data_IF_605634099762
#
_entry.id   IF_605634099762
#
_cell.length_a   1.000
_cell.length_b   1.000
_cell.length_c   1.000
_cell.angle_alpha   90.00
_cell.angle_beta   90.00
_cell.angle_gamma   90.00
#
_symmetry.space_group_name_H-M   'P 1'
#
loop_
_entity.id
_entity.type
_entity.pdbx_description
1 polymer ?
#
# COMPACT_ATOMS: atom_id res chain seq x y z
N UNK A 1 15.80 -0.41 -2.02
CA UNK A 1 14.87 0.19 -2.62
C UNK A 1 14.54 1.56 -1.59
N UNK A 2 15.18 2.77 -2.40
CA UNK A 2 15.42 4.00 -1.13
C UNK A 2 13.51 4.14 -1.45
N UNK A 3 12.76 4.30 -0.68
CA UNK A 3 11.82 5.12 -0.77
C UNK A 3 11.65 6.77 -0.66
N UNK A 4 11.59 7.49 -1.72
CA UNK A 4 11.67 8.97 -1.45
C UNK A 4 10.34 9.51 -0.01
N UNK A 5 11.13 10.32 0.49
CA UNK A 5 10.54 11.51 1.61
C UNK A 5 8.91 10.95 1.08
N UNK A 6 8.20 11.26 -0.55
CA UNK A 6 6.50 11.04 -0.43
C UNK A 6 6.33 10.00 -0.59
N UNK A 7 6.67 8.81 -0.79
CA UNK A 7 6.68 7.76 -0.59
C UNK A 7 6.43 6.87 0.74
N UNK A 8 6.70 7.09 1.62
CA UNK A 8 6.60 7.17 2.66
C UNK A 8 4.83 6.37 3.12
N UNK A 9 3.73 7.10 2.68
CA UNK A 9 2.68 6.84 3.24
C UNK A 9 1.88 5.60 2.22
N UNK A 10 2.65 5.53 1.23
CA UNK A 10 2.54 4.53 -0.20
C UNK A 10 3.15 2.78 1.42
N UNK A 11 4.39 3.32 1.32
CA UNK A 11 5.03 1.86 1.75
C UNK A 11 4.18 1.12 3.09
N UNK A 12 4.13 2.47 4.05
CA UNK A 12 3.11 2.00 4.91
C UNK A 12 1.80 1.37 4.85
N UNK A 13 1.20 1.44 3.51
CA UNK A 13 -0.26 1.33 3.54
C UNK A 13 0.26 -0.75 2.55
N UNK A 14 1.39 -0.65 2.22
CA UNK A 14 1.78 -1.74 1.77
C UNK A 14 2.22 -3.13 2.31
N UNK A 15 2.57 -2.51 3.66
CA UNK A 15 3.34 -3.09 4.72
C UNK A 15 2.07 -3.54 5.39
N UNK A 16 1.20 -2.79 5.57
CA UNK A 16 -0.27 -3.08 6.64
C UNK A 16 -0.59 -4.41 5.71
N UNK A 17 -1.42 -4.28 4.66
CA UNK A 17 -1.59 -5.06 3.83
C UNK A 17 -0.75 -6.28 3.47
N UNK A 18 0.68 -6.48 3.66
CA UNK A 18 1.63 -7.90 3.82
C UNK A 18 1.16 -7.86 5.05
N UNK A 19 1.21 -7.40 5.95
CA UNK A 19 0.61 -8.01 7.58
C UNK A 19 -0.18 -8.96 7.53
N UNK A 20 -1.28 -8.25 6.95
CA UNK A 20 -2.67 -8.85 7.08
C UNK A 20 -2.78 -10.14 6.27
N UNK A 21 -2.07 -9.95 5.00
CA UNK A 21 -2.07 -11.25 4.21
C UNK A 21 -1.46 -12.85 4.94
N UNK A 22 0.28 -12.23 5.73
CA UNK A 22 0.86 -13.15 6.72
C UNK A 22 -0.36 -13.68 7.17
N UNK A 23 -0.77 -12.64 8.15
CA UNK A 23 -2.21 -13.06 9.31
C UNK A 23 -3.36 -13.93 8.77
N UNK A 24 -3.77 -13.62 7.46
CA UNK A 24 -4.70 -14.53 6.58
C UNK A 24 -4.31 -15.81 6.53
N UNK A 25 -3.00 -16.22 6.05
CA UNK A 25 -2.17 -17.55 5.35
C UNK A 25 -2.24 -18.25 6.34
N UNK A 26 -1.95 -17.78 7.93
CA UNK A 26 -2.04 -18.37 9.57
C UNK A 26 -3.18 -19.32 9.56
N UNK A 27 -4.34 -18.38 9.83
CA UNK A 27 -5.72 -18.58 10.91
C UNK A 27 -6.59 -18.89 9.66
N UNK A 28 -6.83 -18.79 9.02
CA UNK A 28 -8.23 -19.33 8.03
C UNK A 28 -8.89 -18.35 7.41
N UNK A 29 -8.17 -16.82 7.65
CA UNK A 29 -8.69 -15.52 8.07
C UNK A 29 -9.62 -14.84 6.93
N UNK A 30 -10.72 -15.22 6.20
CA UNK A 30 -11.45 -14.73 5.18
C UNK A 30 -11.87 -13.24 5.43
N UNK A 31 -11.91 -12.37 6.81
CA UNK A 31 -11.85 -11.10 7.17
C UNK A 31 -10.45 -10.32 6.76
N UNK A 32 -9.92 -10.71 7.28
CA UNK A 32 -8.32 -10.06 7.22
C UNK A 32 -8.02 -9.77 5.56
N UNK A 33 -8.51 -11.13 5.06
CA UNK A 33 -7.92 -10.83 3.65
C UNK A 33 -8.85 -10.22 2.84
N UNK A 34 -10.09 -9.41 2.84
CA UNK A 34 -10.74 -8.88 2.33
C UNK A 34 -9.93 -7.22 2.90
N UNK A 35 -9.81 -7.05 4.03
CA UNK A 35 -8.80 -5.49 4.60
C UNK A 35 -7.37 -5.45 3.90
N UNK A 36 -7.18 -6.40 3.75
CA UNK A 36 -5.76 -6.44 2.77
C UNK A 36 -5.90 -5.98 1.20
N UNK A 37 -6.82 -6.69 0.76
CA UNK A 37 -7.51 -5.93 -1.06
C UNK A 37 -7.89 -4.47 -0.57
N UNK A 38 -8.73 -4.04 0.34
CA UNK A 38 -9.01 -2.70 0.71
C UNK A 38 -7.91 -1.82 0.39
N UNK A 39 -6.71 -2.37 1.03
CA UNK A 39 -5.60 -1.67 1.43
C UNK A 39 -4.73 -1.79 -0.14
N UNK A 40 -4.92 -2.70 -0.77
CA UNK A 40 -4.00 -2.56 -2.36
C UNK A 40 -5.05 -1.64 -2.67
N UNK A 41 -6.60 -1.57 -2.83
CA UNK A 41 -7.17 -0.65 -3.86
C UNK A 41 -6.19 1.00 -3.17
N UNK A 42 -6.39 0.80 -2.15
CA UNK A 42 -5.93 2.20 -1.53
C UNK A 42 -4.43 2.86 -1.92
N UNK A 43 -3.63 1.61 -1.74
CA UNK A 43 -2.32 1.69 -2.07
C UNK A 43 -1.83 2.06 -3.66
N UNK A 44 -2.83 1.32 -5.06
CA UNK A 44 -3.17 1.67 -6.39
C UNK A 44 -3.22 3.56 -6.53
N UNK A 45 -4.57 3.78 -5.67
CA UNK A 45 -5.06 4.91 -5.82
C UNK A 45 -4.42 5.78 -5.83
N UNK A 46 -2.99 6.05 -4.19
CA UNK A 46 -1.77 6.48 -3.74
C UNK A 46 -0.82 6.69 -4.34
N UNK A 47 -0.43 5.43 -5.02
CA UNK A 47 0.30 5.47 -5.99
C UNK A 47 0.04 6.41 -7.30
N UNK A 48 -1.01 6.41 -7.89
CA UNK A 48 -1.64 6.57 -9.21
C UNK A 48 -1.45 8.56 -8.84
N UNK A 49 -1.97 8.84 -7.74
CA UNK A 49 -2.04 10.08 -7.60
C UNK A 49 -0.24 10.77 -6.88
N UNK A 50 0.52 10.14 -6.53
CA UNK A 50 1.70 10.98 -6.12
C UNK A 50 2.49 10.98 -7.18
N UNK A 51 2.24 9.43 -8.12
CA UNK A 51 3.07 9.68 -9.23
C UNK A 51 2.28 10.99 -10.65
N UNK A 52 0.80 11.20 -10.60
CA UNK A 52 0.36 11.70 -11.46
C UNK A 52 0.28 13.90 -11.11
N UNK A 53 0.73 13.50 -9.79
CA UNK A 53 1.05 15.26 -9.05
C UNK A 53 2.04 15.21 -9.20
N UNK A 54 3.30 14.84 -9.71
CA UNK A 54 4.66 15.32 -9.96
C UNK A 54 4.33 16.18 -10.92
N UNK A 55 4.96 17.20 -10.28
CA UNK A 55 5.09 18.39 -10.94
C UNK A 55 7.08 18.15 -10.93
N UNK A 56 7.50 19.41 -12.31
CA UNK A 56 8.57 18.85 -13.17
C UNK A 56 9.76 18.63 -12.25
N UNK A 57 9.61 19.62 -10.93
CA UNK A 57 10.60 19.77 -9.88
C UNK A 57 11.41 18.08 -9.31
N UNK A 58 9.87 17.31 -9.37
CA UNK A 58 9.95 15.67 -8.21
C UNK A 58 10.65 14.60 -9.45
N UNK A 59 10.84 15.37 -10.42
CA UNK A 59 11.35 13.94 -11.51
C UNK A 59 13.35 13.79 -11.53
#
# INVERSE_FOLDING_TARGET
>A
MHYLEFEKPLAEIEGKAEELRAMARGDGGMDVSKEAEALDRKAETLLKDLYRGLTPWQK
#
